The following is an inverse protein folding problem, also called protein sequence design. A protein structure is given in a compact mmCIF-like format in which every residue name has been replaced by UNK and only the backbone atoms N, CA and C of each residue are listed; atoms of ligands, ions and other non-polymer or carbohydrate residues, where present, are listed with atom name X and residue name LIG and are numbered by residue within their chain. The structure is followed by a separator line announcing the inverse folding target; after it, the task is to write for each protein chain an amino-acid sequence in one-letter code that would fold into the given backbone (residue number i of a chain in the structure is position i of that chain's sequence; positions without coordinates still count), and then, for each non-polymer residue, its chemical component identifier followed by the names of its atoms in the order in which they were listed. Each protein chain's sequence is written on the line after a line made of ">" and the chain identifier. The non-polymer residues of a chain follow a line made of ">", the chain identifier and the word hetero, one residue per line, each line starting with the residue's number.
data_IF_376053006282
#
_entry.id   IF_376053006282
#
_cell.length_a   1.000
_cell.length_b   1.000
_cell.length_c   1.000
_cell.angle_alpha   90.00
_cell.angle_beta   90.00
_cell.angle_gamma   90.00
#
_symmetry.space_group_name_H-M   'P 1'
#
loop_
_entity.id
_entity.type
_entity.pdbx_description
1 polymer ?
#
# COMPACT_ATOMS: atom_id res chain seq x y z
N UNK A 1 4.69 10.63 -2.57
CA UNK A 1 3.99 10.51 -1.66
C UNK A 1 5.08 10.43 -0.60
N UNK A 2 4.77 11.91 0.55
CA UNK A 2 5.54 11.28 1.98
C UNK A 2 4.16 10.47 2.85
N UNK A 3 4.71 9.61 4.05
CA UNK A 3 4.09 8.72 4.69
C UNK A 3 2.72 9.34 5.31
N UNK A 4 2.71 10.73 5.88
CA UNK A 4 1.70 11.17 6.05
C UNK A 4 0.26 11.63 5.55
N UNK A 5 0.92 11.52 4.34
CA UNK A 5 0.11 11.45 2.82
C UNK A 5 -0.47 10.50 2.41
N UNK A 6 -0.12 9.24 3.11
CA UNK A 6 -0.35 7.72 2.87
C UNK A 6 -1.23 7.28 3.90
N UNK A 7 -1.19 8.33 5.36
CA UNK A 7 -2.58 8.20 5.50
C UNK A 7 -3.82 8.82 5.89
N UNK A 8 -3.54 10.05 5.48
CA UNK A 8 -4.58 10.97 4.46
C UNK A 8 -5.41 10.73 3.40
N UNK A 9 -4.65 9.52 2.76
CA UNK A 9 -5.37 8.92 1.32
C UNK A 9 -6.26 8.20 2.28
N UNK A 10 -5.63 7.04 2.79
CA UNK A 10 -6.50 5.95 3.63
C UNK A 10 -7.57 6.35 4.16
N UNK A 11 -7.43 7.59 5.02
CA UNK A 11 -8.99 8.29 5.59
C UNK A 11 -9.56 9.27 4.63
N UNK A 12 -9.18 9.23 3.64
CA UNK A 12 -10.08 10.14 2.54
C UNK A 12 -10.84 8.92 1.86
N UNK A 13 -9.94 7.80 1.59
CA UNK A 13 -10.13 6.42 0.61
C UNK A 13 -11.89 6.24 1.33
N UNK A 14 -11.65 5.75 2.83
CA UNK A 14 -12.43 5.00 3.61
C UNK A 14 -13.80 5.76 4.50
N UNK A 15 -13.51 7.21 4.65
CA UNK A 15 -14.43 7.80 5.23
C UNK A 15 -15.35 8.69 4.24
N UNK A 16 -14.67 9.10 2.67
CA UNK A 16 -15.54 10.13 1.85
C UNK A 16 -15.68 8.71 0.57
N UNK A 17 -14.93 8.29 -0.35
CA UNK A 17 -14.97 7.43 -1.08
C UNK A 17 -16.51 6.71 -0.30
N UNK A 18 -15.79 5.67 0.78
CA UNK A 18 -16.65 4.32 0.98
C UNK A 18 -16.77 3.31 0.22
N UNK A 19 -15.37 2.90 -0.07
CA UNK A 19 -15.62 1.57 -1.17
C UNK A 19 -16.04 0.32 -0.69
N UNK A 20 -16.94 -0.24 -1.40
CA UNK A 20 -17.30 -1.24 -0.99
C UNK A 20 -15.94 -2.49 -0.31
N UNK A 21 -14.90 -2.78 -1.67
CA UNK A 21 -13.66 -3.33 -1.01
C UNK A 21 -12.80 -1.95 -1.67
N UNK A 22 -11.81 -2.05 -0.69
CA UNK A 22 -10.30 -1.17 -1.19
C UNK A 22 -9.18 -2.25 -1.35
N UNK A 23 -8.17 -2.24 -2.27
CA UNK A 23 -7.42 -2.98 -2.31
C UNK A 23 -5.83 -1.67 -2.54
N UNK A 24 -4.97 -2.10 -1.34
CA UNK A 24 -3.69 -1.78 -1.40
C UNK A 24 -2.74 -1.90 -1.73
N UNK A 25 -1.98 -1.68 -2.41
CA UNK A 25 -0.42 -2.66 -2.48
C UNK A 25 0.82 -1.87 -2.04
N UNK A 26 1.50 -2.17 -1.74
CA UNK A 26 3.04 -1.44 -1.76
C UNK A 26 4.18 -3.03 -1.10
N UNK A 27 5.16 -1.76 -1.82
CA UNK A 27 6.82 -3.10 -1.41
C UNK A 27 6.65 -3.75 0.02
N UNK A 28 7.28 -4.45 0.39
CA UNK A 28 8.04 -5.08 1.19
C UNK A 28 9.40 -4.50 1.42
N UNK A 29 9.92 -4.34 2.62
CA UNK A 29 11.27 -3.32 2.37
C UNK A 29 12.28 -4.44 2.85
N UNK A 30 11.57 -5.38 3.80
CA UNK A 30 12.19 -6.04 3.84
C UNK A 30 13.09 -7.41 2.96
N UNK A 31 11.86 -7.43 1.97
CA UNK A 31 12.32 -7.90 0.90
C UNK A 31 13.35 -8.03 0.09
N UNK A 32 13.64 -6.39 0.15
CA UNK A 32 15.18 -5.68 -0.69
C UNK A 32 15.94 -5.99 -0.25
N UNK A 33 16.85 -6.76 0.59
CA UNK A 33 17.86 -7.72 0.89
C UNK A 33 18.11 -9.03 -0.43
N UNK A 34 16.48 -9.74 -0.69
CA UNK A 34 17.02 -10.66 -1.73
C UNK A 34 16.92 -9.96 -2.99
N UNK A 35 16.40 -8.52 -3.35
CA UNK A 35 16.35 -8.27 -4.17
C UNK A 35 18.25 -7.63 -4.81
N UNK A 36 18.91 -6.79 -3.94
CA UNK A 36 19.63 -6.50 -3.92
C UNK A 36 21.19 -7.56 -3.95
N UNK A 37 20.73 -8.84 -3.49
CA UNK A 37 22.31 -10.00 -3.14
C UNK A 37 22.24 -10.12 -5.01
N UNK A 38 20.53 -10.28 -5.40
CA UNK A 38 20.59 -10.57 -7.04
C UNK A 38 21.25 -9.50 -8.00
N UNK A 39 21.45 -8.56 -7.66
CA UNK A 39 22.33 -7.33 -8.27
C UNK A 39 23.83 -7.78 -8.58
N UNK A 40 24.56 -7.37 -10.08
CA UNK A 40 26.32 -7.76 -9.92
C UNK A 40 26.93 -6.57 -9.42
N UNK A 41 28.04 -7.19 -8.55
CA UNK A 41 28.13 -6.53 -7.29
C UNK A 41 29.02 -5.16 -8.50
N UNK A 42 29.06 -4.00 -8.29
CA UNK A 42 29.20 -2.82 -8.98
C UNK A 42 31.10 -2.84 -8.45
N UNK A 43 31.88 -2.94 -8.23
CA UNK A 43 33.34 -3.11 -7.94
C UNK A 43 33.61 -2.23 -6.87
N UNK A 44 32.90 -1.70 -6.20
CA UNK A 44 32.77 -0.92 -4.91
C UNK A 44 32.06 -1.36 -3.23
N UNK A 45 31.79 -2.83 -3.28
CA UNK A 45 30.82 -3.26 -2.59
C UNK A 45 31.88 -4.45 -2.21
N UNK A 46 32.68 -4.20 -0.76
CA UNK A 46 33.29 -4.89 -0.03
C UNK A 46 31.99 -6.09 0.82
N UNK A 47 32.61 -7.08 1.06
CA UNK A 47 31.97 -8.11 1.85
C UNK A 47 31.12 -7.38 3.05
N UNK A 48 30.16 -7.30 3.03
CA UNK A 48 29.63 -6.72 4.33
C UNK A 48 28.63 -7.58 5.21
N UNK A 49 28.88 -8.21 6.29
CA UNK A 49 28.44 -9.20 7.14
C UNK A 49 26.45 -8.93 6.99
N UNK A 50 26.15 -9.99 7.19
CA UNK A 50 24.66 -10.40 6.92
C UNK A 50 24.06 -9.52 7.65
N UNK A 51 23.78 -8.86 8.53
CA UNK A 51 23.22 -7.62 9.71
C UNK A 51 23.72 -6.27 9.00
N UNK A 52 24.64 -6.20 8.38
CA UNK A 52 24.68 -4.61 7.72
C UNK A 52 23.72 -4.34 6.82
N UNK A 53 23.23 -5.44 5.77
CA UNK A 53 22.92 -5.18 4.84
C UNK A 53 21.51 -5.00 4.68
N UNK A 54 20.79 -4.95 6.01
CA UNK A 54 19.13 -4.22 6.26
C UNK A 54 19.73 -2.73 6.64
N UNK A 55 20.72 -2.46 7.27
CA UNK A 55 20.92 -0.99 7.32
C UNK A 55 21.42 -0.24 6.35
N UNK A 56 21.93 -0.82 5.03
CA UNK A 56 22.13 -0.56 3.92
C UNK A 56 21.70 -0.63 2.63
N UNK A 57 20.49 -1.05 2.89
CA UNK A 57 19.31 -1.63 1.71
C UNK A 57 18.73 -0.18 1.23
N UNK A 58 18.67 -0.09 0.06
CA UNK A 58 18.13 1.12 -0.58
C UNK A 58 17.16 0.59 -1.46
N UNK A 59 15.66 1.83 -1.34
CA UNK A 59 14.39 1.63 -1.53
C UNK A 59 14.53 1.19 -3.11
N UNK A 60 13.87 0.24 -4.03
CA UNK A 60 13.12 0.02 -5.13
C UNK A 60 13.49 0.79 -6.46
N UNK A 61 12.97 2.40 -5.76
CA UNK A 61 12.88 3.12 -6.59
C UNK A 61 13.49 4.63 -6.22
N UNK A 62 14.15 5.39 -6.37
CA UNK A 62 14.52 6.60 -6.08
C UNK A 62 13.62 8.02 -5.94
N UNK A 63 12.31 7.55 -6.40
CA UNK A 63 11.06 8.39 -5.98
C UNK A 63 10.07 7.63 -4.80
N UNK A 64 10.32 6.72 -4.30
CA UNK A 64 9.90 6.39 -2.91
C UNK A 64 10.08 7.07 -2.09
N UNK A 65 9.38 7.81 -1.76
CA UNK A 65 9.48 8.42 -0.05
C UNK A 65 9.83 7.48 1.03
N UNK A 66 9.25 6.53 1.44
CA UNK A 66 9.15 5.46 2.29
C UNK A 66 8.99 3.85 1.80
N UNK A 67 9.05 2.95 2.10
CA UNK A 67 8.51 1.68 2.31
C UNK A 67 8.87 1.01 3.47
N UNK A 68 7.51 0.21 3.86
CA UNK A 68 7.38 -0.51 4.84
C UNK A 68 7.57 -1.26 4.74
N UNK A 69 8.45 -1.84 6.64
CA UNK A 69 8.21 -3.39 6.87
C UNK A 69 6.30 -4.16 6.48
N UNK A 70 6.56 -5.45 7.04
CA UNK A 70 5.46 -6.15 7.07
C UNK A 70 4.43 -5.94 8.44
N UNK A 71 5.43 -5.67 8.91
CA UNK A 71 5.03 -5.12 10.52
C UNK A 71 4.04 -3.20 10.55
N UNK A 72 4.87 -2.74 9.63
CA UNK A 72 4.58 -1.43 9.62
C UNK A 72 3.33 -1.34 8.81
N UNK A 73 3.15 -1.81 7.74
CA UNK A 73 1.98 -1.87 6.78
C UNK A 73 0.88 -2.74 7.58
N UNK A 74 1.18 -4.02 8.26
CA UNK A 74 -0.02 -4.30 9.05
C UNK A 74 -0.76 -3.17 10.04
N UNK A 75 0.17 -2.37 10.95
CA UNK A 75 -0.43 -2.25 12.11
C UNK A 75 -0.87 -0.88 11.49
N UNK A 76 -0.21 0.09 10.29
CA UNK A 76 -1.40 1.23 9.77
C UNK A 76 -2.57 0.91 9.31
N UNK A 77 -2.59 -0.62 8.24
CA UNK A 77 -3.87 -1.06 8.04
C UNK A 77 -5.01 -1.53 8.89
N UNK A 78 -4.52 -2.39 9.82
CA UNK A 78 -5.52 -2.44 10.68
C UNK A 78 -6.07 -1.50 11.38
N UNK A 79 -5.15 -0.54 11.68
CA UNK A 79 -5.63 0.78 12.71
C UNK A 79 -6.60 1.63 11.87
N UNK A 80 -6.23 1.83 10.13
CA UNK A 80 -6.71 2.39 9.60
C UNK A 80 -8.22 1.51 9.23
N UNK A 81 -8.24 0.49 9.31
CA UNK A 81 -9.46 -0.24 8.88
C UNK A 81 -10.10 -0.46 10.28
N UNK A 82 -10.02 -0.06 11.29
CA UNK A 82 -10.93 -0.12 12.27
C UNK A 82 -11.15 1.13 13.02
N UNK A 83 -11.11 1.82 12.60
CA UNK A 83 -11.40 3.56 12.58
C UNK A 83 -12.20 4.08 11.73
N UNK A 84 -12.12 3.11 10.65
CA UNK A 84 -13.53 3.36 9.55
C UNK A 84 -14.49 2.13 8.89
N UNK A 85 -14.85 0.78 10.61
CA UNK A 85 -15.71 -0.02 10.01
C UNK A 85 -15.28 -0.78 8.99
N UNK A 86 -14.23 -1.24 8.83
CA UNK A 86 -13.86 -2.28 7.71
C UNK A 86 -13.07 -3.22 8.37
N UNK A 87 -13.29 -4.45 7.49
CA UNK A 87 -12.57 -5.50 7.76
C UNK A 87 -11.16 -5.56 6.85
N UNK A 88 -10.20 -6.29 7.51
CA UNK A 88 -8.98 -6.19 6.41
C UNK A 88 -8.23 -7.62 6.75
N UNK A 89 -7.75 -8.30 5.17
CA UNK A 89 -6.86 -9.25 4.89
C UNK A 89 -5.72 -8.88 4.69
N UNK A 90 -5.04 -9.38 4.98
CA UNK A 90 -3.17 -9.49 4.47
C UNK A 90 -2.78 -10.53 3.89
N UNK A 91 -2.16 -10.29 2.36
CA UNK A 91 -2.23 -11.16 1.25
C UNK A 91 -0.65 -10.40 0.95
N UNK A 92 0.00 -11.28 -0.40
CA UNK A 92 0.88 -10.11 -1.28
C UNK A 92 1.21 -11.35 -2.60
N UNK A 93 2.61 -10.47 -3.49
CA UNK A 93 3.03 -11.15 -4.59
C UNK A 93 4.45 -11.45 -4.40
N UNK A 94 5.07 -12.34 -5.26
CA UNK A 94 6.13 -13.00 -5.15
C UNK A 94 6.60 -13.27 -3.58
N UNK A 95 7.55 -14.43 -3.77
CA UNK A 95 7.63 -15.04 -2.43
C UNK A 95 6.51 -15.76 -2.13
N UNK A 96 6.30 -16.15 -0.62
CA UNK A 96 5.18 -16.62 -0.18
C UNK A 96 5.20 -16.04 2.02
N UNK A 97 4.09 -16.19 2.33
CA UNK A 97 4.15 -15.55 3.87
C UNK A 97 5.33 -16.48 4.59
N UNK A 98 5.15 -17.90 4.60
CA UNK A 98 5.86 -18.60 5.03
C UNK A 98 6.91 -18.64 5.13
N UNK A 99 7.95 -18.06 4.41
CA UNK A 99 9.26 -18.13 3.92
C UNK A 99 9.82 -16.86 3.92
N UNK A 100 10.53 -16.55 4.56
CA UNK A 100 11.28 -15.19 5.11
C UNK A 100 12.16 -14.86 3.51
N UNK A 101 11.71 -13.83 3.24
CA UNK A 101 10.93 -12.46 3.89
C UNK A 101 9.40 -12.03 3.76
N UNK A 102 9.02 -13.12 3.63
CA UNK A 102 7.65 -12.63 3.34
C UNK A 102 7.37 -12.36 1.97
N UNK A 103 6.29 -11.93 0.89
CA UNK A 103 5.87 -11.32 -0.25
C UNK A 103 6.82 -10.35 -0.12
N UNK A 104 7.12 -10.10 -1.61
CA UNK A 104 8.32 -9.10 -2.35
C UNK A 104 6.84 -7.55 -2.22
N UNK A 105 5.91 -7.94 -2.61
CA UNK A 105 5.10 -6.86 -2.41
C UNK A 105 3.85 -7.65 -1.35
N UNK A 106 3.71 -6.46 -0.62
CA UNK A 106 2.19 -6.66 0.10
C UNK A 106 1.08 -6.14 0.22
N UNK A 107 0.43 -6.85 0.43
CA UNK A 107 -1.12 -6.47 0.21
C UNK A 107 -2.44 -6.07 1.30
N UNK A 108 -3.17 -5.10 1.46
CA UNK A 108 -4.10 -5.00 2.15
C UNK A 108 -5.28 -5.21 1.50
N UNK A 109 -6.42 -6.17 1.92
CA UNK A 109 -7.61 -6.32 1.30
C UNK A 109 -8.83 -5.55 2.50
N UNK A 110 -9.03 -4.10 2.42
CA UNK A 110 -10.17 -3.70 3.02
C UNK A 110 -11.73 -4.19 2.27
N UNK A 111 -12.64 -4.49 3.56
CA UNK A 111 -14.06 -5.16 3.13
C UNK A 111 -14.77 -4.36 4.13
N UNK A 112 -15.73 -3.69 3.90
CA UNK A 112 -16.77 -2.67 4.04
C UNK A 112 -17.75 -3.27 5.02
N UNK A 113 -17.94 -3.17 6.46
CA UNK A 113 -18.63 -3.89 7.08
C UNK A 113 -20.52 -3.99 6.78
N UNK A 114 -20.81 -4.60 6.64
CA UNK A 114 -22.02 -4.47 5.95
C UNK A 114 -23.22 -3.85 7.23
N UNK A 115 -23.26 -2.60 7.76
CA UNK A 115 -24.39 -1.45 8.65
C UNK A 115 -25.67 -1.65 8.03
N UNK A 116 -26.85 -2.01 8.42
CA UNK A 116 -28.37 -1.99 7.69
C UNK A 116 -28.88 -0.73 7.64
N UNK A 117 -28.00 -0.22 7.47
CA UNK A 117 -28.33 1.42 6.51
C UNK A 117 -27.43 1.95 5.65
N UNK A 118 -27.86 1.68 4.34
CA UNK A 118 -27.16 2.25 3.08
C UNK A 118 -27.49 3.19 2.92
N UNK A 119 -28.33 4.15 4.11
CA UNK A 119 -29.06 5.18 3.65
C UNK A 119 -28.28 6.31 4.17
N UNK A 120 -27.07 7.01 4.09
CA UNK A 120 -27.02 8.13 4.41
C UNK A 120 -26.29 8.76 3.57
N UNK A 121 -27.28 10.02 2.76
CA UNK A 121 -27.43 10.72 1.74
C UNK A 121 -26.29 11.88 2.23
N UNK A 122 -25.40 11.20 1.25
CA UNK A 122 -24.20 12.30 1.49
C UNK A 122 -24.08 13.29 0.46
N UNK A 123 -24.84 14.40 1.16
CA UNK A 123 -24.93 15.55 0.30
C UNK A 123 -23.36 16.48 0.82
N UNK A 124 -22.23 15.82 0.14
CA UNK A 124 -20.91 16.32 0.27
C UNK A 124 -21.14 17.32 -0.89
N UNK A 125 -20.86 18.58 -1.19
CA UNK A 125 -20.38 19.34 -1.69
C UNK A 125 -18.65 19.15 -2.15
N UNK A 126 -18.90 18.29 -2.89
CA UNK A 126 -17.61 17.82 -3.93
C UNK A 126 -17.38 18.89 -4.61
N UNK A 127 -16.43 19.69 -4.38
CA UNK A 127 -16.21 20.83 -5.36
C UNK A 127 -14.71 19.52 -6.05
N UNK A 128 -15.34 19.86 -7.53
CA UNK A 128 -14.79 18.80 -8.44
C UNK A 128 -13.55 19.11 -8.80
N UNK A 129 -12.41 18.86 -7.91
CA UNK A 129 -11.47 18.61 -7.96
C UNK A 129 -10.23 17.95 -9.70
N UNK A 130 -11.42 17.39 -9.76
CA UNK A 130 -10.27 16.57 -11.08
C UNK A 130 -10.89 16.99 -12.67
N UNK A 131 -10.05 17.47 -13.38
CA UNK A 131 -9.69 17.55 -14.30
C UNK A 131 -10.06 16.40 -15.70
N UNK A 132 -11.15 16.30 -15.93
CA UNK A 132 -11.74 15.45 -17.04
C UNK A 132 -10.85 15.16 -18.57
N UNK A 133 -9.87 14.57 -18.45
CA UNK A 133 -8.91 14.58 -19.45
C UNK A 133 -9.41 13.61 -20.81
N UNK A 134 -10.41 12.90 -19.94
CA UNK A 134 -11.20 11.88 -21.25
C UNK A 134 -11.98 11.05 -20.33
N UNK A 135 -13.24 11.24 -21.76
CA UNK A 135 -14.81 10.81 -21.47
C UNK A 135 -15.14 9.73 -22.42
N UNK A 136 -15.69 8.50 -21.97
CA UNK A 136 -15.86 7.51 -23.14
C UNK A 136 -17.31 7.31 -22.82
N UNK A 137 -18.22 7.17 -23.75
CA UNK A 137 -19.98 6.82 -23.57
C UNK A 137 -19.95 5.80 -24.53
N UNK A 138 -20.67 4.46 -24.41
CA UNK A 138 -20.60 3.84 -25.04
C UNK A 138 -22.31 3.77 -26.05
N UNK A 139 -23.18 4.60 -25.59
CA UNK A 139 -24.17 4.96 -26.24
C UNK A 139 -23.98 6.14 -27.26
N UNK A 140 -22.68 6.70 -27.25
CA UNK A 140 -22.30 7.69 -28.39
C UNK A 140 -21.98 6.87 -29.52
N UNK A 141 -22.23 6.34 -30.47
CA UNK A 141 -21.97 5.63 -30.77
C UNK A 141 -23.25 5.48 -31.50
#
# INVERSE_FOLDING_TARGET
>A
MEEDQACLFGDVALSVFCPKILIVSTPNFEYNVVLQKSTPPTQDQEESDDQNLLQSCKFRNNDHKFEWTREQFIQWASELAARHNYNVEFSGVGGSADVEPGFASQIAVFKRERSHEDDVQKDTDIDNHYNVIWEWNSKNK
#
